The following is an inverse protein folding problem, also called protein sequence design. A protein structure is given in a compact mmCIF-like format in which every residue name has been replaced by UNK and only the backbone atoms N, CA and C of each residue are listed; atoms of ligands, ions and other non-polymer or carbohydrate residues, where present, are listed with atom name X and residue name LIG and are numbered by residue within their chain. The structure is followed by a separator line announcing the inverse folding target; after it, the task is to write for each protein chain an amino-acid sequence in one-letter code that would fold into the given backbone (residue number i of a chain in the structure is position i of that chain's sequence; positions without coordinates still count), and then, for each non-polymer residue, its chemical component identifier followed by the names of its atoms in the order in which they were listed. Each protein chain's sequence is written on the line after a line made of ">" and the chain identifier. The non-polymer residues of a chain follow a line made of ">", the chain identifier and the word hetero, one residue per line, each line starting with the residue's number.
data_IF_233154213727
#
_entry.id   IF_233154213727
#
_cell.length_a   1.000
_cell.length_b   1.000
_cell.length_c   1.000
_cell.angle_alpha   90.00
_cell.angle_beta   90.00
_cell.angle_gamma   90.00
#
_symmetry.space_group_name_H-M   'P 1'
#
loop_
_entity.id
_entity.type
_entity.pdbx_description
1 polymer ?
#
# COMPACT_ATOMS: atom_id res chain seq x y z
N UNK A 1 -0.81 30.79 -14.73
CA UNK A 1 -0.01 30.29 -13.43
C UNK A 1 0.71 29.26 -13.72
N UNK A 2 2.03 28.73 -13.34
CA UNK A 2 3.20 28.18 -13.32
C UNK A 2 2.54 27.11 -11.81
N UNK A 3 2.19 25.82 -12.56
CA UNK A 3 2.13 25.08 -11.36
C UNK A 3 3.36 24.67 -10.50
N UNK A 4 4.32 24.83 -9.42
CA UNK A 4 5.46 24.43 -9.73
C UNK A 4 6.27 23.01 -9.72
N UNK A 5 6.37 22.46 -9.71
CA UNK A 5 6.76 21.21 -10.82
C UNK A 5 7.39 20.25 -9.15
N UNK A 6 7.99 21.31 -8.07
CA UNK A 6 8.48 21.18 -7.00
C UNK A 6 6.99 19.90 -6.09
N UNK A 7 5.86 20.87 -6.32
CA UNK A 7 5.22 19.79 -5.63
C UNK A 7 4.16 18.79 -6.24
N UNK A 8 4.33 18.36 -7.62
CA UNK A 8 3.94 17.09 -8.29
C UNK A 8 4.98 16.25 -7.54
N UNK A 9 6.45 16.78 -7.27
CA UNK A 9 7.26 15.83 -7.27
C UNK A 9 7.36 15.41 -5.49
N UNK A 10 6.46 16.01 -4.47
CA UNK A 10 6.58 15.24 -3.24
C UNK A 10 5.32 14.70 -3.40
N UNK A 11 4.28 14.90 -3.78
CA UNK A 11 2.89 14.03 -4.23
C UNK A 11 3.17 12.86 -4.72
N UNK A 12 3.99 12.69 -5.91
CA UNK A 12 4.41 11.43 -6.70
C UNK A 12 5.22 10.57 -5.57
N UNK A 13 6.52 11.39 -5.04
CA UNK A 13 7.32 10.30 -4.39
C UNK A 13 6.48 9.56 -3.43
N UNK A 14 5.52 10.25 -2.64
CA UNK A 14 4.82 9.48 -1.43
C UNK A 14 3.66 8.55 -2.04
N UNK A 15 3.04 8.99 -2.80
CA UNK A 15 1.75 8.23 -3.48
C UNK A 15 2.60 6.87 -4.55
N UNK A 16 4.25 7.28 -5.05
CA UNK A 16 5.36 6.02 -5.34
C UNK A 16 5.21 4.96 -4.37
N UNK A 17 5.59 5.35 -3.06
CA UNK A 17 6.04 5.11 -1.94
C UNK A 17 4.90 4.51 -1.38
N UNK A 18 3.87 4.78 -1.11
CA UNK A 18 2.20 4.48 -1.05
C UNK A 18 1.82 3.31 -1.75
N UNK A 19 2.01 3.02 -3.12
CA UNK A 19 1.74 2.28 -4.03
C UNK A 19 2.47 1.05 -3.51
N UNK A 20 3.82 0.83 -3.60
CA UNK A 20 4.79 0.63 -3.33
C UNK A 20 4.42 -0.62 -1.93
N UNK A 21 3.88 0.12 -0.65
CA UNK A 21 3.55 -0.55 0.73
C UNK A 21 2.00 -1.43 0.39
N UNK A 22 1.81 -1.17 -0.63
CA UNK A 22 0.58 -1.86 -1.11
C UNK A 22 0.81 -3.35 -1.37
N UNK A 23 2.28 -3.99 -0.67
CA UNK A 23 2.45 -5.41 -0.78
C UNK A 23 3.22 -5.28 0.86
N UNK A 24 3.27 -4.38 1.56
CA UNK A 24 3.55 -5.18 2.90
C UNK A 24 2.97 -4.32 3.97
N UNK A 25 2.46 -5.42 4.71
CA UNK A 25 1.49 -5.29 5.78
C UNK A 25 2.39 -4.54 6.87
N UNK A 26 2.40 -2.93 7.55
CA UNK A 26 3.11 -2.56 8.53
C UNK A 26 2.41 -3.11 9.89
N UNK A 27 3.56 -4.01 10.32
CA UNK A 27 3.43 -3.82 11.85
C UNK A 27 3.68 -2.28 12.27
N UNK A 28 2.83 -2.26 13.35
CA UNK A 28 2.59 -1.20 13.92
C UNK A 28 3.65 -0.90 14.97
N UNK A 29 4.93 -0.13 15.09
CA UNK A 29 6.45 -0.53 16.54
C UNK A 29 5.35 0.47 17.57
N UNK A 30 4.86 -0.37 18.47
CA UNK A 30 4.58 -0.09 20.11
C UNK A 30 5.16 1.16 20.51
N UNK A 31 4.45 2.12 20.78
CA UNK A 31 4.68 3.62 21.31
C UNK A 31 5.29 3.91 22.26
N UNK A 32 6.81 3.97 22.34
CA UNK A 32 7.32 4.20 23.94
C UNK A 32 6.84 5.42 24.16
N UNK A 33 7.08 5.82 25.53
CA UNK A 33 6.78 6.92 26.29
C UNK A 33 7.13 8.24 26.41
N UNK A 34 6.53 8.93 25.74
CA UNK A 34 7.50 10.27 25.28
C UNK A 34 7.48 11.43 26.36
N UNK A 35 8.34 12.12 27.02
CA UNK A 35 8.31 13.16 27.70
C UNK A 35 7.07 14.30 27.70
N UNK A 36 6.21 14.45 28.79
CA UNK A 36 4.96 15.14 28.35
C UNK A 36 5.40 16.11 28.63
N UNK A 37 4.71 17.43 27.36
CA UNK A 37 5.16 18.86 27.29
C UNK A 37 3.85 19.49 28.03
N UNK A 38 4.43 20.94 28.64
CA UNK A 38 3.58 21.38 29.54
C UNK A 38 2.72 22.33 28.59
N UNK A 39 2.04 23.15 29.30
CA UNK A 39 1.04 23.92 28.31
C UNK A 39 1.57 25.46 28.18
N UNK A 40 2.69 25.88 28.32
CA UNK A 40 3.79 26.96 28.72
C UNK A 40 4.77 26.56 27.40
N UNK A 41 5.24 25.36 27.46
CA UNK A 41 5.97 24.85 25.90
C UNK A 41 5.22 25.17 24.61
N UNK A 42 3.90 24.60 25.03
CA UNK A 42 3.25 24.48 23.95
C UNK A 42 2.79 26.03 22.99
N UNK A 43 2.23 26.82 24.06
CA UNK A 43 2.30 28.28 24.11
C UNK A 43 3.43 28.71 22.78
N UNK A 44 4.75 28.45 23.25
CA UNK A 44 6.01 28.74 22.85
C UNK A 44 6.00 28.33 21.48
N UNK A 45 5.46 26.89 21.31
CA UNK A 45 5.71 26.27 19.56
C UNK A 45 4.94 26.69 18.93
N UNK A 46 3.82 26.59 19.58
CA UNK A 46 2.76 27.76 18.49
C UNK A 46 2.82 28.89 18.02
N UNK A 47 3.49 29.75 18.66
CA UNK A 47 3.80 30.94 18.65
C UNK A 47 5.24 31.43 17.64
N UNK A 48 6.04 30.18 17.62
CA UNK A 48 7.23 29.94 16.68
C UNK A 48 6.64 29.90 14.87
N UNK A 49 6.58 30.61 14.80
CA UNK A 49 6.31 30.80 12.99
C UNK A 49 7.61 29.73 12.36
N UNK A 50 8.70 29.42 12.81
CA UNK A 50 9.71 28.65 12.02
C UNK A 50 9.35 27.37 12.23
N UNK A 51 9.01 27.05 14.06
CA UNK A 51 8.64 25.68 14.31
C UNK A 51 7.35 25.33 13.64
N UNK A 52 6.44 26.41 13.12
CA UNK A 52 5.24 25.68 12.89
C UNK A 52 5.56 25.50 11.48
N UNK A 53 5.96 26.22 10.41
CA UNK A 53 6.52 25.96 9.41
C UNK A 53 7.02 24.75 8.98
N UNK A 54 7.76 24.33 10.28
CA UNK A 54 8.38 23.51 9.84
C UNK A 54 7.77 21.46 10.14
N UNK A 55 7.05 22.05 11.02
CA UNK A 55 5.89 21.18 11.29
C UNK A 55 4.99 20.66 10.29
N UNK A 56 4.34 21.98 9.60
CA UNK A 56 3.67 21.81 8.51
C UNK A 56 4.26 21.70 6.95
N UNK A 57 5.11 21.61 7.45
CA UNK A 57 6.01 21.03 5.84
C UNK A 57 6.10 19.79 6.26
N UNK A 58 6.32 18.85 7.76
CA UNK A 58 6.55 17.45 8.15
C UNK A 58 5.46 16.92 7.93
N UNK A 59 3.75 17.55 8.11
CA UNK A 59 2.40 16.86 8.30
C UNK A 59 2.25 16.66 6.73
N UNK A 60 2.65 17.73 5.78
CA UNK A 60 2.33 17.47 4.10
C UNK A 60 3.48 16.74 3.88
N UNK A 61 4.45 16.31 4.29
CA UNK A 61 5.60 15.41 3.75
C UNK A 61 6.71 16.10 3.11
N UNK A 62 6.75 17.33 2.67
CA UNK A 62 7.55 18.57 2.37
C UNK A 62 9.09 18.50 3.03
N UNK A 63 9.38 17.64 3.88
CA UNK A 63 10.32 17.97 5.19
C UNK A 63 10.61 17.31 6.29
N UNK A 64 11.59 17.63 7.02
CA UNK A 64 11.79 16.76 7.83
C UNK A 64 11.00 16.53 8.93
N UNK A 65 10.81 16.05 10.03
CA UNK A 65 10.23 15.49 10.79
C UNK A 65 10.92 15.93 12.37
N UNK A 66 11.24 16.47 13.24
CA UNK A 66 11.50 16.23 14.56
C UNK A 66 10.30 14.94 15.00
N UNK A 67 10.66 15.13 16.93
CA UNK A 67 9.86 13.90 17.23
C UNK A 67 8.43 14.47 17.86
N UNK A 68 8.68 15.46 17.91
CA UNK A 68 7.08 16.52 18.09
C UNK A 68 6.10 16.04 16.92
N UNK A 69 6.64 16.92 15.71
CA UNK A 69 5.86 16.97 14.38
C UNK A 69 5.64 14.89 13.59
N UNK A 70 6.24 13.67 14.50
CA UNK A 70 5.73 12.66 14.14
C UNK A 70 5.02 12.32 14.92
N UNK A 71 5.17 12.72 16.19
CA UNK A 71 3.49 12.22 17.08
C UNK A 71 2.53 13.02 17.02
N UNK A 72 2.95 14.24 16.29
CA UNK A 72 1.53 14.98 16.26
C UNK A 72 0.57 14.30 14.40
N UNK A 73 1.55 14.11 13.67
CA UNK A 73 1.18 13.81 12.36
C UNK A 73 0.74 12.45 12.48
N UNK A 74 0.96 11.71 13.53
CA UNK A 74 0.46 10.14 14.07
C UNK A 74 -0.71 10.52 14.71
N UNK A 75 -0.54 11.14 15.74
CA UNK A 75 -2.11 10.84 16.58
C UNK A 75 -3.35 12.38 16.14
N UNK A 76 -2.83 12.76 15.32
CA UNK A 76 -3.91 14.08 14.89
C UNK A 76 -5.04 13.47 14.27
N UNK A 77 -5.02 12.57 13.75
CA UNK A 77 -6.06 11.99 12.73
C UNK A 77 -6.65 10.71 14.38
N UNK A 78 -5.91 10.11 15.04
CA UNK A 78 -7.38 9.65 16.25
C UNK A 78 -7.61 11.17 16.83
N UNK A 79 -7.20 11.75 17.01
CA UNK A 79 -7.45 12.96 17.58
C UNK A 79 -8.77 13.28 17.00
N UNK A 80 -8.70 13.50 15.85
CA UNK A 80 -10.01 14.40 15.40
C UNK A 80 -11.20 13.29 14.97
N UNK A 81 -11.02 11.98 14.99
CA UNK A 81 -11.92 10.71 14.73
C UNK A 81 -12.65 10.46 16.18
N UNK A 82 -11.95 11.38 16.83
CA UNK A 82 -12.98 11.32 18.74
C UNK A 82 -12.24 10.09 19.58
N UNK A 83 -11.64 9.59 19.13
CA UNK A 83 -10.49 8.65 20.09
C UNK A 83 -9.22 8.42 19.62
N UNK A 84 -8.88 8.52 20.53
CA UNK A 84 -7.26 7.77 21.10
C UNK A 84 -6.56 7.78 21.97
N UNK A 85 -6.14 6.11 21.92
CA UNK A 85 -6.42 5.14 22.79
C UNK A 85 -4.83 5.22 23.59
N UNK A 86 -3.98 5.79 22.67
CA UNK A 86 -2.64 6.09 22.77
C UNK A 86 -1.94 7.22 23.50
N UNK A 87 -2.97 7.88 23.46
CA UNK A 87 -2.82 9.52 24.35
C UNK A 87 -3.41 9.88 25.94
N UNK A 88 -2.28 10.89 26.38
CA UNK A 88 -3.20 10.96 27.45
C UNK A 88 -4.09 12.30 27.20
N UNK A 89 -4.79 12.14 28.71
CA UNK A 89 -5.97 13.75 28.43
C UNK A 89 -5.31 15.29 28.15
N UNK A 90 -4.25 15.13 28.70
CA UNK A 90 -3.68 16.32 28.63
C UNK A 90 -3.33 16.33 26.92
N UNK A 91 -2.69 15.11 26.43
CA UNK A 91 -1.84 14.97 25.27
C UNK A 91 -2.88 15.38 24.02
N UNK A 92 -4.38 15.20 24.47
CA UNK A 92 -5.10 14.98 23.57
C UNK A 92 -6.06 16.43 23.57
N UNK A 93 -6.22 17.53 24.41
CA UNK A 93 -6.02 18.41 24.88
C UNK A 93 -5.27 19.42 23.79
N UNK A 94 -4.19 19.27 24.33
CA UNK A 94 -2.73 20.49 23.39
C UNK A 94 -2.82 20.02 22.01
N UNK A 95 -3.66 18.47 21.61
CA UNK A 95 -3.24 18.14 20.32
C UNK A 95 -4.36 19.21 19.29
N UNK A 96 -6.05 18.95 20.26
CA UNK A 96 -7.31 19.57 19.51
C UNK A 96 -6.76 21.16 19.90
N UNK A 97 -6.26 21.79 20.75
CA UNK A 97 -5.89 23.22 20.73
C UNK A 97 -4.81 23.78 19.31
N UNK A 98 -3.90 22.73 19.22
CA UNK A 98 -2.68 22.89 18.50
C UNK A 98 -3.40 22.90 16.73
N UNK A 99 -4.48 21.88 16.73
CA UNK A 99 -5.53 21.89 15.62
C UNK A 99 -6.39 23.19 15.24
N UNK A 100 -6.77 23.54 16.41
CA UNK A 100 -7.71 24.56 16.08
C UNK A 100 -6.53 26.03 15.64
N UNK A 101 -5.76 26.18 16.37
CA UNK A 101 -4.81 26.43 15.91
C UNK A 101 -3.73 26.90 14.60
N UNK A 102 -3.78 25.75 14.23
CA UNK A 102 -3.54 25.43 12.66
C UNK A 102 -4.76 25.82 11.75
N UNK A 103 -5.88 25.75 11.87
CA UNK A 103 -7.02 25.70 11.55
C UNK A 103 -7.32 27.38 11.08
N UNK A 104 -6.88 28.21 12.22
CA UNK A 104 -7.54 29.72 12.59
C UNK A 104 -5.67 30.23 11.62
N UNK A 105 -5.05 29.80 11.87
CA UNK A 105 -3.63 31.04 11.47
C UNK A 105 -3.13 30.48 10.28
N UNK A 106 -3.42 28.98 9.60
CA UNK A 106 -2.62 28.38 8.49
C UNK A 106 -3.63 27.73 7.70
N UNK A 107 -4.72 28.49 7.13
CA UNK A 107 -5.81 27.89 6.38
C UNK A 107 -5.22 27.05 5.28
N UNK A 108 -4.50 27.78 4.63
CA UNK A 108 -4.24 27.34 3.03
C UNK A 108 -3.66 25.68 3.49
N UNK A 109 -2.47 25.91 4.63
CA UNK A 109 -2.04 24.66 4.59
C UNK A 109 -2.27 23.35 5.16
N UNK A 110 -3.98 23.75 6.41
CA UNK A 110 -4.75 23.10 6.74
C UNK A 110 -5.30 22.72 5.80
N UNK A 111 -6.12 22.64 4.82
CA UNK A 111 -6.77 22.77 3.41
C UNK A 111 -5.85 21.84 2.74
N UNK A 112 -4.47 21.74 2.60
CA UNK A 112 -3.94 21.03 1.70
C UNK A 112 -3.33 19.96 2.38
N UNK A 113 -3.23 19.79 4.04
CA UNK A 113 -3.26 18.64 4.46
C UNK A 113 -4.89 17.68 4.28
N UNK A 114 -5.68 18.29 4.43
CA UNK A 114 -7.03 17.31 4.46
C UNK A 114 -7.23 16.91 3.04
N UNK A 115 -7.04 17.87 1.84
CA UNK A 115 -7.04 16.93 0.62
C UNK A 115 -6.08 16.62 0.06
N UNK A 116 -4.93 16.51 0.92
CA UNK A 116 -3.73 15.62 0.90
C UNK A 116 -4.01 13.72 1.17
N UNK A 117 -5.40 14.30 2.65
CA UNK A 117 -5.70 12.97 3.28
C UNK A 117 -6.61 12.58 2.71
N UNK A 118 -7.59 12.83 2.10
CA UNK A 118 -8.93 12.63 1.30
C UNK A 118 -7.98 11.66 0.02
N UNK A 119 -7.48 12.37 -0.66
CA UNK A 119 -6.55 11.58 -1.78
C UNK A 119 -5.56 10.50 -1.67
N UNK A 120 -4.95 9.99 -0.28
CA UNK A 120 -4.74 9.00 0.36
C UNK A 120 -5.44 8.32 0.47
N UNK A 121 -6.37 8.23 0.81
CA UNK A 121 -7.90 7.35 1.71
C UNK A 121 -8.33 7.21 0.40
N UNK A 122 -8.69 7.67 -0.44
CA UNK A 122 -9.50 7.90 -1.83
C UNK A 122 -8.36 6.44 -2.52
N UNK A 123 -6.86 6.91 -2.87
CA UNK A 123 -5.73 6.04 -3.72
C UNK A 123 -5.97 4.40 -3.05
N UNK A 124 -5.92 4.65 -1.49
CA UNK A 124 -5.73 2.87 -0.24
C UNK A 124 -7.11 2.47 -0.60
N UNK A 125 -8.50 3.02 -0.47
CA UNK A 125 -9.46 2.27 -0.56
C UNK A 125 -9.86 1.73 -2.40
N UNK A 126 -9.18 2.67 -3.26
CA UNK A 126 -9.34 2.11 -4.58
C UNK A 126 -8.17 0.47 -4.48
N UNK A 127 -7.02 0.98 -4.31
CA UNK A 127 -6.15 -0.24 -3.99
C UNK A 127 -6.83 -1.42 -3.48
N UNK A 128 -7.75 -1.14 -2.45
CA UNK A 128 -8.30 -2.11 -1.58
C UNK A 128 -9.27 -3.02 -2.23
N UNK A 129 -9.86 -2.12 -3.09
CA UNK A 129 -11.09 -3.28 -3.89
C UNK A 129 -10.28 -3.89 -5.26
N UNK A 130 -9.40 -3.76 -5.46
CA UNK A 130 -8.54 -4.58 -6.43
C UNK A 130 -8.46 -6.36 -6.11
N UNK A 131 -8.50 -6.65 -5.10
CA UNK A 131 -8.71 -8.53 -4.32
C UNK A 131 -9.76 -9.09 -4.89
N UNK A 132 -10.98 -8.95 -5.23
CA UNK A 132 -11.93 -9.42 -5.84
C UNK A 132 -11.50 -10.25 -6.98
N UNK A 133 -10.64 -10.99 -6.85
CA UNK A 133 -10.39 -12.27 -7.88
C UNK A 133 -11.77 -13.67 -7.34
N UNK A 134 -12.06 -13.72 -8.85
CA UNK A 134 -13.22 -14.64 -8.99
C UNK A 134 -12.47 -16.11 -8.25
N UNK A 135 -13.12 -16.74 -7.31
CA UNK A 135 -12.32 -17.79 -6.61
C UNK A 135 -12.94 -19.03 -7.20
N UNK A 136 -11.89 -20.08 -7.97
CA UNK A 136 -12.20 -21.31 -8.54
C UNK A 136 -11.94 -22.35 -7.89
N UNK A 137 -13.20 -22.96 -8.10
CA UNK A 137 -13.69 -23.83 -7.82
C UNK A 137 -12.41 -25.18 -8.19
N UNK A 138 -12.56 -26.54 -7.00
CA UNK A 138 -11.70 -27.36 -7.51
C UNK A 138 -12.14 -28.52 -8.85
N UNK A 139 -13.62 -28.33 -9.07
CA UNK A 139 -14.31 -29.47 -9.89
C UNK A 139 -13.76 -28.02 -11.43
N UNK A 140 -13.85 -26.59 -11.36
CA UNK A 140 -13.87 -25.43 -12.54
C UNK A 140 -11.81 -26.03 -12.93
N UNK A 141 -11.49 -26.13 -11.47
CA UNK A 141 -10.27 -26.66 -12.15
C UNK A 141 -9.72 -27.67 -13.01
N UNK A 142 -10.10 -28.57 -12.34
CA UNK A 142 -10.32 -30.25 -12.94
C UNK A 142 -10.82 -29.98 -14.45
N UNK A 143 -12.10 -29.24 -15.17
CA UNK A 143 -12.68 -28.87 -16.41
C UNK A 143 -11.74 -28.22 -17.32
N UNK A 144 -10.92 -27.40 -16.39
CA UNK A 144 -9.93 -26.33 -17.45
C UNK A 144 -8.89 -27.44 -17.32
N UNK A 145 -8.04 -28.58 -16.84
CA UNK A 145 -7.17 -28.93 -16.63
C UNK A 145 -7.17 -29.81 -17.41
N UNK A 146 -8.53 -30.60 -17.99
CA UNK A 146 -8.75 -31.73 -18.86
C UNK A 146 -9.14 -31.27 -19.96
N UNK A 147 -9.52 -29.99 -20.45
CA UNK A 147 -9.74 -29.01 -21.79
C UNK A 147 -8.29 -29.00 -22.30
N UNK A 148 -8.05 -29.97 -23.25
CA UNK A 148 -6.75 -29.99 -23.91
C UNK A 148 -6.62 -28.32 -24.95
N UNK A 149 -7.46 -28.27 -25.54
CA UNK A 149 -7.86 -26.64 -26.29
C UNK A 149 -7.09 -26.04 -25.15
N UNK A 150 -7.56 -26.15 -23.83
CA UNK A 150 -7.60 -24.81 -23.06
C UNK A 150 -5.99 -24.96 -23.03
N UNK A 151 -5.47 -25.84 -22.04
CA UNK A 151 -4.19 -26.10 -21.93
C UNK A 151 -3.26 -25.81 -23.12
N UNK A 152 -3.75 -26.14 -24.16
CA UNK A 152 -2.23 -25.90 -25.15
C UNK A 152 -2.40 -24.23 -25.55
N UNK A 153 -3.69 -23.54 -25.48
CA UNK A 153 -3.82 -21.88 -25.11
C UNK A 153 -2.75 -21.29 -24.67
N UNK A 154 -2.98 -21.81 -23.13
CA UNK A 154 -1.78 -21.58 -21.87
C UNK A 154 -0.86 -21.32 -21.65
N UNK A 155 -0.43 -23.03 -22.23
CA UNK A 155 0.78 -22.80 -22.70
C UNK A 155 1.63 -22.31 -23.76
N UNK A 156 1.13 -22.34 -24.83
CA UNK A 156 1.41 -21.26 -25.90
C UNK A 156 1.86 -19.73 -25.35
N UNK A 157 0.61 -18.98 -24.83
CA UNK A 157 0.81 -17.83 -24.18
C UNK A 157 2.05 -17.95 -23.10
N UNK A 158 1.72 -18.79 -22.34
CA UNK A 158 3.13 -18.79 -21.53
C UNK A 158 4.29 -19.06 -21.88
N UNK A 159 4.90 -19.31 -23.28
CA UNK A 159 5.81 -19.35 -24.24
C UNK A 159 6.45 -18.69 -25.26
N UNK A 160 5.17 -17.66 -25.40
CA UNK A 160 4.84 -16.60 -25.60
C UNK A 160 4.92 -16.68 -27.59
N UNK A 161 4.14 -18.11 -27.52
CA UNK A 161 4.15 -18.62 -29.09
C UNK A 161 2.61 -18.55 -29.31
N UNK A 162 1.46 -18.15 -28.71
CA UNK A 162 0.48 -17.29 -29.39
C UNK A 162 -0.38 -16.05 -28.46
N UNK A 163 -1.10 -15.67 -28.23
CA UNK A 163 -1.97 -14.64 -27.93
C UNK A 163 -2.48 -15.31 -26.32
N UNK A 164 -2.64 -13.79 -25.62
CA UNK A 164 -2.83 -14.60 -23.96
C UNK A 164 -4.63 -13.89 -24.00
N UNK A 165 -5.31 -14.53 -23.49
CA UNK A 165 -6.39 -14.05 -22.58
C UNK A 165 -6.22 -13.77 -21.43
N UNK A 166 -6.90 -12.95 -20.37
CA UNK A 166 -6.94 -12.41 -19.17
C UNK A 166 -6.50 -13.90 -17.97
N UNK A 167 -6.54 -14.90 -17.89
CA UNK A 167 -6.19 -16.07 -17.47
C UNK A 167 -4.61 -16.05 -17.22
N UNK A 168 -4.31 -16.34 -19.16
CA UNK A 168 -2.95 -16.24 -19.60
C UNK A 168 -1.81 -15.18 -19.07
N UNK A 169 -2.10 -13.92 -19.07
CA UNK A 169 -1.41 -13.26 -18.93
C UNK A 169 -1.34 -12.76 -17.24
N UNK A 170 -2.70 -13.17 -16.62
CA UNK A 170 -2.32 -13.66 -14.88
C UNK A 170 -1.59 -14.50 -14.19
N UNK A 171 -1.41 -15.67 -15.27
CA UNK A 171 -0.57 -17.13 -14.94
C UNK A 171 0.77 -16.43 -15.32
N UNK A 172 1.13 -16.07 -16.60
CA UNK A 172 2.56 -15.40 -17.40
C UNK A 172 3.16 -14.57 -16.24
N UNK A 173 2.38 -13.82 -15.60
CA UNK A 173 3.25 -12.40 -14.54
C UNK A 173 3.49 -12.95 -13.13
N UNK A 174 2.57 -14.42 -13.13
CA UNK A 174 3.05 -14.79 -11.56
C UNK A 174 3.73 -16.09 -11.80
N UNK A 175 4.38 -16.09 -13.13
CA UNK A 175 5.30 -17.26 -13.09
C UNK A 175 6.48 -17.59 -12.45
N UNK A 176 7.03 -16.61 -12.54
CA UNK A 176 8.47 -16.77 -11.95
C UNK A 176 8.61 -16.89 -10.65
N UNK A 177 7.49 -15.86 -9.57
CA UNK A 177 7.13 -15.85 -8.38
C UNK A 177 6.91 -17.19 -7.87
N UNK A 178 6.05 -18.00 -8.85
CA UNK A 178 5.46 -19.50 -8.00
C UNK A 178 6.72 -20.47 -8.22
N UNK A 179 7.60 -20.52 -9.68
CA UNK A 179 8.32 -21.44 -10.26
C UNK A 179 9.71 -21.33 -8.72
N UNK A 180 9.69 -19.94 -8.16
CA UNK A 180 10.83 -19.85 -7.08
C UNK A 180 10.32 -20.48 -5.98
N UNK A 181 8.99 -21.02 -5.85
CA UNK A 181 8.19 -20.91 -4.35
C UNK A 181 7.64 -19.80 -3.58
N UNK A 182 7.46 -18.83 -4.41
CA UNK A 182 6.91 -17.77 -3.58
C UNK A 182 5.54 -17.16 -4.44
N UNK A 183 4.03 -17.43 -3.41
CA UNK A 183 3.27 -16.20 -4.07
C UNK A 183 2.68 -15.70 -2.27
N UNK A 184 3.36 -14.65 -2.62
CA UNK A 184 2.66 -13.86 -1.36
C UNK A 184 1.36 -13.56 -1.21
N UNK A 185 0.75 -13.15 -2.73
CA UNK A 185 -0.94 -12.87 -2.53
C UNK A 185 -1.56 -14.11 -2.86
N UNK A 186 -1.22 -15.30 -2.47
CA UNK A 186 -2.32 -16.56 -2.93
C UNK A 186 -2.73 -16.92 -1.19
N UNK A 187 -3.97 -17.37 -1.39
CA UNK A 187 -4.81 -18.18 -0.49
C UNK A 187 -4.26 -19.26 -0.54
N UNK A 188 -4.50 -20.94 0.70
CA UNK A 188 -3.87 -21.74 0.76
C UNK A 188 -5.07 -22.67 -0.60
N UNK A 189 -6.08 -22.37 -0.98
CA UNK A 189 -6.89 -23.29 -1.64
C UNK A 189 -5.80 -22.76 -3.14
N UNK A 190 -5.55 -21.62 -3.35
CA UNK A 190 -4.75 -20.78 -4.57
C UNK A 190 -3.22 -21.95 -4.47
N UNK A 191 -2.72 -21.97 -3.36
CA UNK A 191 -1.59 -22.66 -3.31
C UNK A 191 -1.60 -23.83 -3.92
N UNK A 192 -2.56 -24.90 -3.57
CA UNK A 192 -2.85 -25.82 -3.54
C UNK A 192 -3.00 -26.66 -4.90
N UNK A 193 -4.01 -25.52 -5.71
CA UNK A 193 -4.27 -25.28 -7.21
C UNK A 193 -3.29 -25.24 -8.15
N UNK A 194 -2.33 -24.28 -7.56
CA UNK A 194 -1.32 -23.95 -8.90
C UNK A 194 -0.27 -25.41 -8.60
N UNK A 195 0.06 -25.72 -7.12
CA UNK A 195 0.70 -26.96 -7.21
C UNK A 195 0.08 -28.29 -7.86
N UNK A 196 -1.09 -28.23 -8.43
CA UNK A 196 -1.86 -29.24 -8.74
C UNK A 196 -1.52 -28.75 -10.31
N UNK A 197 -1.73 -27.89 -10.34
CA UNK A 197 -1.73 -27.03 -12.18
C UNK A 197 -0.34 -27.80 -12.36
N UNK A 198 1.10 -27.03 -11.81
CA UNK A 198 2.33 -27.29 -11.95
C UNK A 198 2.62 -28.97 -12.17
N UNK A 199 1.94 -30.11 -11.29
CA UNK A 199 1.89 -31.29 -11.47
C UNK A 199 1.34 -31.73 -12.52
N UNK A 200 0.23 -31.23 -12.92
CA UNK A 200 -0.48 -31.91 -14.46
C UNK A 200 0.43 -31.47 -15.51
N UNK A 201 0.98 -30.24 -15.26
CA UNK A 201 1.84 -29.53 -16.60
C UNK A 201 3.42 -31.00 -16.83
N UNK A 202 3.72 -31.17 -16.05
CA UNK A 202 4.97 -31.54 -15.65
C UNK A 202 4.78 -32.97 -16.02
N UNK A 203 3.36 -33.72 -15.72
CA UNK A 203 3.38 -34.79 -16.40
C UNK A 203 3.05 -35.09 -17.63
N UNK A 204 1.95 -34.31 -18.13
CA UNK A 204 1.11 -34.21 -19.36
C UNK A 204 1.95 -33.32 -20.29
N UNK A 205 2.62 -32.33 -19.97
CA UNK A 205 3.35 -31.67 -21.09
C UNK A 205 4.42 -31.36 -20.54
N UNK A 206 5.83 -32.33 -20.88
CA UNK A 206 7.09 -31.82 -20.09
C UNK A 206 7.98 -31.43 -21.02
N UNK A 207 7.60 -31.17 -22.55
CA UNK A 207 8.11 -30.48 -23.25
C UNK A 207 7.95 -29.21 -23.12
N UNK A 208 6.82 -28.80 -22.96
CA UNK A 208 6.54 -27.20 -22.93
C UNK A 208 6.96 -27.00 -21.20
N UNK A 209 6.94 -27.88 -20.54
CA UNK A 209 7.36 -27.94 -18.53
C UNK A 209 9.18 -27.41 -19.05
N UNK A 210 9.71 -27.69 -19.54
CA UNK A 210 11.14 -27.49 -19.82
C UNK A 210 11.24 -26.47 -20.31
N UNK A 211 10.62 -25.56 -21.51
CA UNK A 211 10.70 -24.35 -21.85
C UNK A 211 10.22 -23.66 -20.84
N UNK A 212 9.22 -23.56 -20.34
CA UNK A 212 8.41 -22.73 -19.49
C UNK A 212 9.31 -22.54 -18.03
N UNK A 213 10.22 -23.59 -17.82
CA UNK A 213 11.21 -23.68 -16.64
C UNK A 213 12.63 -22.68 -16.96
N UNK A 214 12.77 -23.06 -18.07
CA UNK A 214 14.08 -22.16 -18.80
C UNK A 214 13.70 -20.79 -18.70
N UNK A 215 12.72 -20.31 -18.98
CA UNK A 215 11.95 -19.00 -19.65
C UNK A 215 11.79 -17.89 -17.70
N UNK A 216 11.62 -18.75 -16.88
CA UNK A 216 10.91 -18.64 -16.28
C UNK A 216 11.66 -18.40 -14.62
N UNK A 217 12.68 -19.72 -14.75
CA UNK A 217 12.72 -20.10 -13.62
C UNK A 217 14.46 -19.33 -13.52
N UNK A 218 14.78 -18.76 -14.10
CA UNK A 218 16.39 -17.48 -14.22
C UNK A 218 16.40 -16.82 -13.33
#
# INVERSE_FOLDING_TARGET
>A
MKIEASALVGVAKNLLLLVLICGAMMNLPTARAVPQMTDAQLERTLTDRSTMQRHLKCALGEGPCDLVGRRLRTLAPLVLRGSCPQCSVQETIQIRRTLAFIQRNYPWEWSRILTQAVVICAVLYACAAQNDRPQVTDTALDDALNDKRFIQRQLKCALGEGPCDPIGKRLKTLAPLVLRGACPQCTPQETKQIQRTLSYVQRNYPQQWAKIVRQYAG
#
